data_IF_510868929163
#
_entry.id   IF_510868929163
#
_cell.length_a   1.000
_cell.length_b   1.000
_cell.length_c   1.000
_cell.angle_alpha   90.00
_cell.angle_beta   90.00
_cell.angle_gamma   90.00
#
_symmetry.space_group_name_H-M   'P 1'
#
loop_
_entity.id
_entity.type
_entity.pdbx_description
1 polymer ?
#
# COMPACT_ATOMS: atom_id res chain seq x y z
N UNK A 1 -3.37 22.64 12.78
CA UNK A 1 -3.02 22.38 12.06
C UNK A 1 -2.34 21.47 11.51
N UNK A 2 -2.96 19.78 11.27
CA UNK A 2 -2.04 18.75 11.09
C UNK A 2 -2.45 17.83 9.86
N UNK A 3 -1.33 18.61 8.61
CA UNK A 3 -1.75 17.91 7.47
C UNK A 3 -1.41 16.71 7.60
N UNK A 4 -2.68 15.91 6.99
CA UNK A 4 -2.91 14.59 7.20
C UNK A 4 -2.39 14.42 5.99
N UNK A 5 -1.31 14.50 5.52
CA UNK A 5 -0.50 14.11 3.88
C UNK A 5 -0.51 12.32 4.54
N UNK A 6 -1.54 11.75 3.37
CA UNK A 6 -1.57 10.29 3.22
C UNK A 6 -0.12 9.61 3.97
N UNK A 7 0.49 9.22 4.45
CA UNK A 7 1.18 8.10 4.65
C UNK A 7 1.98 7.09 3.21
N UNK A 8 1.68 7.18 2.30
CA UNK A 8 1.32 6.85 1.29
C UNK A 8 1.95 7.67 -0.43
N UNK A 9 1.64 8.96 0.36
CA UNK A 9 1.71 9.68 -1.36
C UNK A 9 3.33 9.59 -2.26
N UNK A 10 3.58 9.37 -1.24
CA UNK A 10 5.20 8.70 -1.99
C UNK A 10 4.87 7.76 -3.29
N UNK A 11 4.04 6.82 -3.24
CA UNK A 11 3.68 5.95 -4.18
C UNK A 11 3.38 6.25 -5.25
N UNK A 12 3.07 7.82 -5.73
CA UNK A 12 2.79 8.34 -7.07
C UNK A 12 3.44 7.77 -7.90
N UNK A 13 5.07 7.60 -7.63
CA UNK A 13 5.70 7.32 -8.91
C UNK A 13 6.93 6.35 -8.27
N UNK A 14 6.46 4.98 -7.99
CA UNK A 14 6.71 3.93 -7.63
C UNK A 14 7.42 2.89 -9.45
N UNK A 15 9.04 3.27 -9.87
CA UNK A 15 9.32 2.77 -10.49
C UNK A 15 9.40 1.21 -10.07
N UNK A 16 8.36 0.49 -10.46
CA UNK A 16 8.33 -1.09 -9.87
C UNK A 16 9.60 -1.75 -11.05
N UNK A 17 9.94 -1.21 -12.16
CA UNK A 17 10.94 -1.88 -12.72
C UNK A 17 12.23 -1.46 -12.48
N UNK A 18 12.32 -0.39 -11.59
CA UNK A 18 14.12 -0.35 -11.08
C UNK A 18 14.11 -1.35 -9.52
N UNK A 19 13.69 -2.03 -9.25
CA UNK A 19 13.23 -2.64 -8.33
C UNK A 19 13.22 -4.09 -8.09
N UNK A 20 12.76 -4.54 -9.15
CA UNK A 20 12.09 -5.66 -9.40
C UNK A 20 12.78 -6.28 -11.26
N UNK A 21 14.19 -6.60 -11.00
CA UNK A 21 14.91 -7.35 -12.37
C UNK A 21 14.22 -7.99 -12.81
N UNK A 22 13.39 -9.21 -12.19
CA UNK A 22 13.47 -10.79 -12.23
C UNK A 22 11.53 -10.43 -12.93
N UNK A 23 12.02 -11.33 -13.63
CA UNK A 23 10.63 -11.73 -14.54
C UNK A 23 9.97 -12.75 -13.53
N UNK A 24 9.21 -12.85 -12.95
CA UNK A 24 8.24 -14.32 -12.32
C UNK A 24 7.87 -15.34 -13.70
N UNK A 25 9.30 -16.28 -13.26
CA UNK A 25 8.87 -17.79 -13.98
C UNK A 25 8.98 -18.90 -13.05
N UNK A 26 8.48 -19.91 -13.87
CA UNK A 26 8.33 -21.60 -12.71
C UNK A 26 9.17 -21.79 -12.37
N UNK A 27 10.47 -21.44 -12.73
CA UNK A 27 11.88 -22.17 -12.19
C UNK A 27 12.53 -20.96 -11.06
N UNK A 28 12.15 -19.49 -11.02
CA UNK A 28 12.14 -18.30 -10.21
C UNK A 28 11.52 -17.65 -9.24
N UNK A 29 10.59 -18.57 -8.58
CA UNK A 29 9.41 -18.26 -7.74
C UNK A 29 10.21 -17.67 -6.42
N UNK A 30 11.28 -18.63 -5.50
CA UNK A 30 11.74 -17.96 -4.39
C UNK A 30 12.28 -16.55 -4.43
N UNK A 31 13.32 -16.76 -5.46
CA UNK A 31 14.30 -15.47 -5.73
C UNK A 31 13.21 -14.22 -5.69
N UNK A 32 12.25 -14.21 -7.04
CA UNK A 32 11.62 -13.36 -7.44
C UNK A 32 10.21 -13.12 -5.66
N UNK A 33 10.33 -13.61 -5.21
CA UNK A 33 9.51 -13.27 -3.74
C UNK A 33 10.25 -13.13 -3.15
N UNK A 34 11.73 -12.97 -3.11
CA UNK A 34 12.52 -12.31 -2.02
C UNK A 34 12.89 -11.30 -2.23
N UNK A 35 13.18 -10.60 -3.70
CA UNK A 35 13.20 -8.99 -4.41
C UNK A 35 11.80 -8.56 -4.14
N UNK A 36 10.75 -9.42 -4.23
CA UNK A 36 9.69 -8.39 -4.15
C UNK A 36 9.63 -7.85 -2.71
N UNK A 37 9.72 -9.31 -2.04
CA UNK A 37 9.20 -8.82 -0.36
C UNK A 37 10.14 -7.92 -0.06
N UNK A 38 11.48 -7.83 -0.19
CA UNK A 38 12.31 -6.25 -0.42
C UNK A 38 12.02 -5.26 -0.99
N UNK A 39 11.55 -4.98 -1.80
CA UNK A 39 11.12 -3.51 -2.50
C UNK A 39 9.73 -3.38 -1.55
N UNK A 40 9.06 -4.21 -1.24
CA UNK A 40 7.23 -4.05 -0.64
C UNK A 40 7.92 -3.69 1.16
N UNK A 41 8.91 -3.95 1.39
CA UNK A 41 9.34 -3.35 2.66
C UNK A 41 10.09 -2.03 2.56
N UNK A 42 10.90 -1.60 1.64
CA UNK A 42 11.65 -0.48 1.53
C UNK A 42 10.52 0.51 1.22
N UNK A 43 9.61 -0.09 0.58
CA UNK A 43 7.69 0.98 0.64
C UNK A 43 6.95 1.02 2.03
N UNK A 44 7.30 0.24 2.74
CA UNK A 44 6.87 -0.45 3.91
C UNK A 44 5.04 -1.00 3.47
N UNK A 45 4.70 -1.24 2.68
CA UNK A 45 3.78 -2.05 1.74
C UNK A 45 3.85 -3.76 2.66
N UNK A 46 5.35 -4.42 2.76
CA UNK A 46 5.14 -5.46 3.10
C UNK A 46 4.03 -5.57 4.58
N UNK A 47 3.63 -5.23 5.53
CA UNK A 47 2.95 -5.12 6.27
C UNK A 47 1.17 -5.33 5.90
N UNK A 48 0.77 -4.80 4.73
CA UNK A 48 -0.22 -4.92 3.71
C UNK A 48 -0.08 -6.53 3.44
N UNK A 49 0.57 -6.98 3.02
CA UNK A 49 0.85 -8.73 2.34
C UNK A 49 0.96 -9.46 3.78
N UNK A 50 1.91 -9.10 4.80
CA UNK A 50 2.26 -10.04 6.18
C UNK A 50 0.26 -10.27 6.74
N UNK A 51 -0.54 -8.99 6.74
CA UNK A 51 -1.16 -8.99 7.49
C UNK A 51 -1.42 -7.72 8.73
N UNK A 52 -0.05 -7.87 9.20
CA UNK A 52 0.34 -6.74 10.13
C UNK A 52 -0.60 -5.26 10.22
N UNK A 53 -0.48 -4.84 8.95
CA UNK A 53 -1.39 -3.91 8.84
C UNK A 53 -2.56 -4.01 8.06
N UNK A 54 -3.70 -3.74 8.72
CA UNK A 54 -5.42 -3.76 8.21
C UNK A 54 -5.03 -3.06 7.34
N UNK A 55 -6.51 -3.53 6.51
CA UNK A 55 -6.37 -2.79 5.16
C UNK A 55 -7.50 -1.84 5.25
N UNK A 56 -7.09 -0.27 5.14
CA UNK A 56 -8.23 0.79 5.68
C UNK A 56 -9.71 0.38 4.90
N UNK A 57 -10.56 0.60 6.06
CA UNK A 57 -11.39 0.69 5.39
C UNK A 57 -12.39 1.55 4.80
N UNK A 58 -13.16 0.90 3.57
CA UNK A 58 -13.50 1.60 2.49
C UNK A 58 -14.69 2.50 2.49
N UNK A 59 -14.90 2.58 3.95
CA UNK A 59 -15.96 3.66 4.27
C UNK A 59 -15.21 4.48 5.61
N UNK A 60 -15.06 5.74 4.98
CA UNK A 60 -15.50 6.49 6.22
C UNK A 60 -16.69 7.49 6.94
N UNK A 61 -16.45 7.97 7.96
CA UNK A 61 -17.83 8.60 8.29
C UNK A 61 -17.25 10.14 8.48
N UNK A 62 -18.00 10.68 7.75
CA UNK A 62 -17.86 12.35 7.48
C UNK A 62 -18.94 12.84 8.36
N UNK A 63 -18.83 13.75 9.38
CA UNK A 63 -19.23 15.00 9.57
C UNK A 63 -20.55 15.58 8.84
N UNK A 64 -21.34 15.96 8.11
CA UNK A 64 -21.76 16.89 7.32
C UNK A 64 -22.89 17.66 7.92
N UNK A 65 -22.56 18.85 8.03
CA UNK A 65 -23.70 19.77 8.86
C UNK A 65 -24.30 19.20 10.29
N UNK A 66 -23.41 18.27 11.01
CA UNK A 66 -24.27 17.93 12.19
C UNK A 66 -24.51 16.26 12.63
N UNK A 67 -24.90 15.50 10.56
CA UNK A 67 -25.33 14.54 10.52
C UNK A 67 -23.98 13.64 10.23
N UNK A 68 -24.23 12.39 10.83
CA UNK A 68 -23.08 11.37 10.39
C UNK A 68 -23.59 10.54 8.62
N UNK A 69 -22.50 11.11 8.11
CA UNK A 69 -22.71 10.12 6.73
C UNK A 69 -21.53 9.65 6.55
N UNK A 70 -22.11 8.43 5.88
CA UNK A 70 -20.91 7.22 5.31
C UNK A 70 -20.25 7.36 3.78
N UNK A 71 -19.57 7.97 4.06
CA UNK A 71 -18.44 7.99 2.50
C UNK A 71 -17.85 7.41 2.17
N UNK A 72 -17.79 6.90 0.84
CA UNK A 72 -16.52 5.33 0.29
C UNK A 72 -15.26 6.38 0.28
N UNK A 73 -13.99 5.43 1.05
CA UNK A 73 -12.88 5.79 0.97
C UNK A 73 -12.57 5.91 -0.63
N UNK A 74 -12.01 7.19 -1.27
CA UNK A 74 -11.48 7.46 -2.55
C UNK A 74 -10.38 6.74 -3.11
#
# INVERSE_FOLDING_TARGET
>A
MADTLSPYLFLSNVHILSSVTLKLSDTNYLLWKTQFESLLSSQKLIGFINGTVVAPQSTHTVINGGVPAIEPNP
#
